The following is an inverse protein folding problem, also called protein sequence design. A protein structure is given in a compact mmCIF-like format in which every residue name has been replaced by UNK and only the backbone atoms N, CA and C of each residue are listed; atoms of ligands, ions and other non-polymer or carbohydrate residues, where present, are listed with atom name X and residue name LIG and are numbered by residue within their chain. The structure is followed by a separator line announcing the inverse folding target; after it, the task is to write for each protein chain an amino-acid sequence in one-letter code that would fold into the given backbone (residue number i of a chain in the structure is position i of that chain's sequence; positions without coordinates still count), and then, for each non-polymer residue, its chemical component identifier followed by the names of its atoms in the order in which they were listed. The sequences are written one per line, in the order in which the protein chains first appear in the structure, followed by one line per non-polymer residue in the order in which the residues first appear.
data_IF_288181712655
#
_entry.id   IF_288181712655
#
_cell.length_a   1.000
_cell.length_b   1.000
_cell.length_c   1.000
_cell.angle_alpha   90.00
_cell.angle_beta   90.00
_cell.angle_gamma   90.00
#
_symmetry.space_group_name_H-M   'P 1'
#
loop_
_entity.id
_entity.type
_entity.pdbx_description
1 polymer ?
#
# COMPACT_ATOMS: atom_id res chain seq x y z
N UNK A 1 -4.10 66.54 29.17
CA UNK A 1 -5.22 66.61 28.38
C UNK A 1 -5.17 65.52 26.89
N UNK A 2 -6.13 64.96 26.15
CA UNK A 2 -6.13 64.55 25.28
C UNK A 2 -4.99 62.74 25.05
N UNK A 3 -5.51 61.80 24.29
CA UNK A 3 -6.64 61.26 24.23
C UNK A 3 -6.40 59.37 23.13
N UNK A 4 -7.09 58.68 23.99
CA UNK A 4 -7.19 57.45 23.21
C UNK A 4 -5.94 56.78 22.39
N UNK A 5 -5.90 55.96 22.70
CA UNK A 5 -6.64 54.57 22.83
C UNK A 5 -7.00 54.13 21.44
N UNK A 6 -6.14 53.41 20.86
CA UNK A 6 -5.77 52.45 19.63
C UNK A 6 -5.79 51.41 20.28
N UNK A 7 -6.70 50.45 20.09
CA UNK A 7 -7.19 48.64 20.26
C UNK A 7 -6.97 48.72 18.78
N UNK A 8 -5.86 47.83 18.63
CA UNK A 8 -5.93 47.29 16.98
C UNK A 8 -6.06 45.57 17.52
N UNK A 9 -7.63 44.85 17.53
CA UNK A 9 -7.68 43.60 16.72
C UNK A 9 -6.61 42.62 16.46
N UNK A 10 -6.73 41.66 17.55
CA UNK A 10 -6.83 40.06 16.71
C UNK A 10 -6.50 39.78 15.47
N UNK A 11 -5.39 39.00 15.14
CA UNK A 11 -5.53 37.88 14.00
C UNK A 11 -5.18 36.83 14.41
N UNK A 12 -5.84 36.18 15.02
CA UNK A 12 -4.98 34.65 15.48
C UNK A 12 -5.08 34.10 14.24
N UNK A 13 -3.32 33.76 13.67
CA UNK A 13 -3.14 32.98 12.86
C UNK A 13 -3.53 31.71 13.33
N UNK A 14 -4.25 30.66 12.79
CA UNK A 14 -4.37 29.78 12.59
C UNK A 14 -3.67 28.99 11.29
N UNK A 15 -2.19 29.01 12.41
CA UNK A 15 -1.16 27.82 11.31
C UNK A 15 -1.61 26.81 12.04
N UNK A 16 -2.73 25.84 10.84
CA UNK A 16 -2.73 25.29 10.77
C UNK A 16 -1.27 23.81 10.05
N UNK A 17 -1.12 23.68 11.09
CA UNK A 17 -0.09 22.91 10.64
C UNK A 17 -0.73 21.40 10.03
N UNK A 18 -0.42 21.42 8.56
CA UNK A 18 -0.79 20.66 7.74
C UNK A 18 0.18 19.28 8.22
N UNK A 19 0.02 18.37 8.66
CA UNK A 19 0.65 17.15 8.79
C UNK A 19 0.57 16.66 8.07
N UNK A 20 1.72 17.34 6.88
CA UNK A 20 2.57 16.16 5.74
C UNK A 20 3.08 14.97 6.37
N UNK A 21 2.15 13.98 6.47
CA UNK A 21 2.61 12.82 7.01
C UNK A 21 3.69 12.45 6.01
N UNK A 22 4.70 12.44 7.00
CA UNK A 22 6.20 12.33 6.89
C UNK A 22 6.20 11.48 5.62
N UNK A 23 6.83 11.42 4.32
CA UNK A 23 7.35 10.51 3.61
C UNK A 23 8.48 10.09 4.22
N UNK A 24 7.80 8.78 5.00
CA UNK A 24 8.88 7.87 5.51
C UNK A 24 9.09 6.99 4.28
N UNK A 25 10.51 7.35 3.27
CA UNK A 25 10.97 6.29 2.55
C UNK A 25 10.33 5.20 2.81
N UNK A 26 9.61 4.25 2.02
CA UNK A 26 9.59 2.89 2.04
C UNK A 26 10.76 2.07 1.93
N UNK A 27 11.01 1.13 3.40
CA UNK A 27 12.49 1.00 3.66
C UNK A 27 11.79 -0.84 3.79
N UNK A 28 12.89 -1.42 2.63
CA UNK A 28 12.34 -3.03 2.97
C UNK A 28 13.57 -3.79 3.73
N UNK A 29 13.30 -4.07 4.90
CA UNK A 29 14.56 -4.50 6.12
C UNK A 29 14.67 -5.96 5.35
N UNK A 30 14.03 -6.75 5.37
CA UNK A 30 13.70 -7.89 5.30
C UNK A 30 12.95 -8.39 4.51
N UNK A 31 12.40 -9.96 4.47
CA UNK A 31 11.28 -10.89 3.22
C UNK A 31 10.38 -10.45 4.42
N UNK A 32 9.81 -9.94 5.71
CA UNK A 32 9.06 -10.15 6.58
C UNK A 32 8.41 -8.77 5.89
N UNK A 33 9.06 -7.46 5.61
CA UNK A 33 8.62 -6.44 5.00
C UNK A 33 8.07 -6.45 3.90
N UNK A 34 8.66 -7.31 3.27
CA UNK A 34 8.43 -7.48 1.66
C UNK A 34 6.98 -8.11 1.16
N UNK A 35 6.93 -9.08 2.13
CA UNK A 35 5.97 -10.07 2.39
C UNK A 35 4.12 -8.77 2.90
N UNK A 36 4.53 -7.89 3.24
CA UNK A 36 3.57 -6.84 4.17
C UNK A 36 3.33 -6.04 3.63
N UNK A 37 4.50 -5.45 2.32
CA UNK A 37 4.35 -4.48 1.52
C UNK A 37 3.89 -4.88 0.24
N UNK A 38 4.27 -6.27 -0.27
CA UNK A 38 3.01 -6.90 -1.50
C UNK A 38 1.77 -7.41 -1.15
N UNK A 39 1.56 -7.62 0.13
CA UNK A 39 0.11 -7.58 0.29
C UNK A 39 -0.44 -6.38 0.72
N UNK A 40 0.12 -5.41 1.07
CA UNK A 40 -0.46 -3.70 1.37
C UNK A 40 -0.77 -3.61 -0.16
N UNK A 41 -0.18 -3.74 -1.23
CA UNK A 41 -0.49 -3.45 -2.22
C UNK A 41 -1.22 -3.80 -3.23
N UNK A 42 -1.32 -5.39 -2.93
CA UNK A 42 -2.68 -6.11 -3.32
C UNK A 42 -3.53 -6.07 -3.11
N UNK A 43 -3.71 -5.70 -1.71
CA UNK A 43 -4.92 -5.16 -1.33
C UNK A 43 -5.72 -3.96 -1.77
N UNK A 44 -4.69 -3.07 -1.96
CA UNK A 44 -4.96 -1.89 -2.52
C UNK A 44 -5.59 -2.01 -4.06
N UNK A 45 -5.21 -2.62 -4.83
CA UNK A 45 -5.61 -3.21 -6.40
C UNK A 45 -6.74 -4.15 -6.26
N UNK A 46 -6.64 -4.69 -5.20
CA UNK A 46 -8.05 -6.26 -5.71
C UNK A 46 -8.96 -5.93 -4.07
N UNK A 47 -9.16 -4.70 -4.75
CA UNK A 47 -10.80 -4.55 -3.36
C UNK A 47 -11.57 -5.45 -3.05
N UNK A 48 -11.79 -6.54 -3.70
CA UNK A 48 -12.21 -8.14 -4.05
C UNK A 48 -12.36 -8.89 -2.72
N UNK A 49 -10.52 -8.94 -3.09
CA UNK A 49 -10.05 -10.04 -2.10
C UNK A 49 -10.59 -9.92 -1.07
N UNK A 50 -11.12 -11.44 -0.08
CA UNK A 50 -11.42 -11.19 1.06
C UNK A 50 -10.78 -12.34 1.88
N UNK A 51 -9.49 -13.09 1.44
CA UNK A 51 -8.19 -13.32 2.09
C UNK A 51 -7.31 -13.31 1.06
N UNK A 52 -6.00 -12.88 1.93
CA UNK A 52 -4.94 -13.09 1.33
C UNK A 52 -4.16 -13.61 2.56
N UNK A 53 -3.17 -14.66 1.76
CA UNK A 53 -2.39 -15.69 2.78
C UNK A 53 -0.84 -15.63 1.99
N UNK A 54 0.02 -15.80 2.56
CA UNK A 54 1.25 -15.78 2.02
C UNK A 54 1.73 -17.12 1.78
N UNK A 55 2.07 -17.29 0.69
CA UNK A 55 2.74 -18.61 0.07
C UNK A 55 4.47 -18.39 0.80
N UNK A 56 4.83 -19.04 1.45
CA UNK A 56 6.60 -19.10 1.95
C UNK A 56 7.07 -20.19 1.91
N UNK A 57 6.53 -20.96 0.95
CA UNK A 57 7.76 -21.93 0.58
C UNK A 57 8.08 -21.74 -1.10
N UNK A 58 7.14 -20.61 -1.60
CA UNK A 58 7.37 -20.10 -3.03
C UNK A 58 8.26 -19.15 -3.00
N UNK A 59 8.29 -18.00 -1.89
CA UNK A 59 8.76 -16.93 -1.58
C UNK A 59 10.22 -17.06 -1.31
N UNK A 60 10.84 -16.16 -2.32
CA UNK A 60 12.62 -16.46 -2.10
C UNK A 60 13.10 -15.18 -2.12
N UNK A 61 14.41 -14.81 -1.61
CA UNK A 61 15.52 -13.62 -1.66
C UNK A 61 16.68 -13.73 -2.76
N UNK A 62 16.25 -12.54 -3.49
CA UNK A 62 17.29 -12.55 -4.72
C UNK A 62 18.17 -11.23 -4.03
N UNK A 63 19.22 -10.95 -5.09
CA UNK A 63 20.16 -10.18 -4.78
C UNK A 63 20.00 -8.49 -4.51
N UNK A 64 18.94 -8.28 -5.31
CA UNK A 64 18.20 -6.67 -5.36
C UNK A 64 16.53 -6.76 -5.10
N UNK A 65 16.06 -7.88 -5.06
CA UNK A 65 14.51 -8.25 -4.79
C UNK A 65 14.20 -9.23 -3.63
N UNK A 66 12.87 -9.32 -3.52
CA UNK A 66 12.04 -10.49 -2.69
C UNK A 66 10.97 -10.35 -3.80
N UNK A 67 11.04 -11.68 -4.36
CA UNK A 67 10.00 -12.24 -4.84
C UNK A 67 8.93 -12.76 -3.71
N UNK A 68 8.18 -12.22 -3.40
CA UNK A 68 6.65 -12.64 -3.02
C UNK A 68 5.96 -13.57 -3.40
N UNK A 69 5.12 -14.51 -2.95
CA UNK A 69 4.09 -15.27 -3.67
C UNK A 69 2.74 -14.85 -2.63
N UNK A 70 1.38 -14.98 -3.20
CA UNK A 70 0.24 -14.62 -1.71
C UNK A 70 -0.82 -15.75 -2.80
N UNK A 71 -1.47 -16.37 -2.13
CA UNK A 71 -2.71 -16.86 -2.71
C UNK A 71 -3.79 -16.22 -2.03
N UNK A 72 -4.75 -15.22 -2.93
CA UNK A 72 -5.70 -14.37 -3.13
C UNK A 72 -7.14 -15.91 -3.19
N UNK A 73 -8.15 -14.93 -2.58
CA UNK A 73 -9.45 -15.18 -2.57
C UNK A 73 -10.92 -14.12 -2.34
N UNK A 74 -11.74 -14.33 -3.46
CA UNK A 74 -12.76 -13.24 -2.66
C UNK A 74 -14.51 -14.84 -2.20
N UNK A 75 -13.68 -15.81 -2.06
CA UNK A 75 -14.51 -16.31 -1.32
C UNK A 75 -15.58 -17.67 -2.27
N UNK A 76 -15.70 -17.00 -3.73
CA UNK A 76 -15.55 -17.64 -4.56
C UNK A 76 -14.83 -18.24 -5.53
N UNK A 77 -13.46 -17.94 -6.01
CA UNK A 77 -12.86 -18.42 -6.58
C UNK A 77 -11.39 -17.93 -5.92
N UNK A 78 -10.03 -18.64 -6.11
CA UNK A 78 -8.87 -18.51 -5.93
C UNK A 78 -7.99 -18.56 -6.88
N UNK A 79 -6.74 -17.52 -6.63
CA UNK A 79 -5.71 -17.12 -7.89
C UNK A 79 -4.72 -17.14 -6.80
N UNK A 80 -3.56 -16.60 -7.74
CA UNK A 80 -2.38 -15.81 -6.56
C UNK A 80 -1.80 -14.83 -6.97
N UNK A 81 -0.91 -14.24 -6.52
CA UNK A 81 -0.05 -13.17 -7.07
C UNK A 81 1.30 -13.53 -6.57
N UNK A 82 2.01 -12.60 -7.37
CA UNK A 82 3.54 -12.95 -7.78
C UNK A 82 4.03 -11.24 -7.49
N UNK A 83 4.37 -10.77 -6.06
CA UNK A 83 5.27 -9.10 -6.38
C UNK A 83 6.73 -9.77 -6.41
N UNK A 84 7.54 -8.89 -7.25
CA UNK A 84 9.14 -8.23 -6.78
C UNK A 84 9.20 -7.36 -5.94
N UNK A 85 9.69 -7.35 -4.68
CA UNK A 85 9.60 -6.32 -4.04
C UNK A 85 10.80 -5.85 -3.99
N UNK A 86 11.90 -4.52 -4.39
CA UNK A 86 12.94 -3.73 -4.06
C UNK A 86 13.55 -3.99 -2.95
N UNK A 87 14.45 -4.16 -2.79
CA UNK A 87 15.18 -3.72 -1.57
C UNK A 87 16.11 -2.45 -1.86
N UNK A 88 16.00 -1.69 -2.33
CA UNK A 88 16.16 -0.27 -2.83
C UNK A 88 15.17 0.73 -2.25
N UNK A 89 15.81 1.52 -1.20
CA UNK A 89 14.49 2.52 -0.22
C UNK A 89 13.81 3.19 -1.71
N UNK A 90 12.75 3.08 -0.68
CA UNK A 90 11.85 3.99 -2.01
C UNK A 90 11.14 3.25 -3.46
N UNK A 91 11.78 2.10 -2.90
CA UNK A 91 11.29 1.76 -4.56
C UNK A 91 10.08 0.54 -4.87
N UNK A 92 9.99 0.00 -3.40
CA UNK A 92 8.63 -0.71 -2.97
C UNK A 92 8.16 -1.74 -4.20
N UNK A 93 7.55 -2.24 -4.59
CA UNK A 93 6.70 -3.29 -5.46
C UNK A 93 7.32 -2.73 -6.74
N UNK A 94 7.97 -3.88 -7.41
CA UNK A 94 8.44 -3.39 -8.97
C UNK A 94 7.73 -4.48 -9.68
N UNK A 95 7.46 -5.25 -9.65
CA UNK A 95 6.63 -5.76 -10.46
C UNK A 95 5.68 -6.65 -9.72
N UNK A 96 4.17 -6.54 -10.16
CA UNK A 96 2.88 -7.48 -9.59
C UNK A 96 2.22 -7.64 -10.72
N UNK A 97 1.99 -9.44 -10.86
CA UNK A 97 1.29 -9.76 -11.61
C UNK A 97 -0.14 -10.69 -10.53
N UNK A 98 -1.14 -10.62 -10.97
CA UNK A 98 -2.76 -11.93 -10.64
C UNK A 98 -2.80 -12.56 -11.66
N UNK A 99 -2.64 -13.89 -11.43
CA UNK A 99 -3.14 -15.12 -11.79
C UNK A 99 -4.50 -16.36 -11.38
N UNK A 100 -5.03 -16.50 -12.36
CA UNK A 100 -6.21 -17.77 -12.41
C UNK A 100 -6.91 -17.09 -11.42
N UNK A 101 -7.34 -15.08 -11.53
CA UNK A 101 -8.43 -14.72 -10.50
C UNK A 101 -9.28 -13.94 -11.09
N UNK A 102 -9.96 -14.91 -12.01
CA UNK A 102 -10.62 -14.31 -13.05
C UNK A 102 -11.89 -14.32 -12.48
N UNK A 103 -12.87 -13.26 -12.16
CA UNK A 103 -13.60 -13.00 -11.75
C UNK A 103 -14.57 -13.04 -12.44
N UNK A 104 -15.32 -14.58 -12.85
CA UNK A 104 -15.82 -15.20 -14.27
C UNK A 104 -17.06 -14.05 -14.84
N UNK A 105 -17.15 -13.94 -15.64
CA UNK A 105 -17.32 -12.85 -16.99
C UNK A 105 -19.20 -13.33 -16.88
N UNK A 106 -19.53 -13.71 -16.14
CA UNK A 106 -21.03 -13.85 -15.41
C UNK A 106 -22.14 -13.08 -14.94
N UNK A 107 -21.56 -11.92 -15.46
CA UNK A 107 -22.97 -10.62 -15.48
C UNK A 107 -23.34 -9.88 -16.54
N UNK A 108 -22.53 -10.05 -17.58
CA UNK A 108 -23.64 -9.86 -18.84
C UNK A 108 -23.92 -10.41 -20.43
N UNK A 109 -24.33 -11.44 -19.71
CA UNK A 109 -24.77 -12.01 -20.99
C UNK A 109 -26.49 -12.36 -20.83
N UNK A 110 -26.82 -10.59 -20.61
CA UNK A 110 -28.44 -11.21 -20.35
C UNK A 110 -28.72 -9.57 -21.17
#
# INVERSE_FOLDING_TARGET
MKSAGLLLLTSIGLVGCVHTASEQALVIRDMGDAMNECRRYTEERLTEVTGISIDRLSTRENNNEYDVYLNITDGHQRGYVQCQVSKKEGLGVTYHAVRDFEREQRYFAG
#
